data_IF_726179724863
#
_entry.id   IF_726179724863
#
_cell.length_a   1.000
_cell.length_b   1.000
_cell.length_c   1.000
_cell.angle_alpha   90.00
_cell.angle_beta   90.00
_cell.angle_gamma   90.00
#
_symmetry.space_group_name_H-M   'P 1'
#
loop_
_entity.id
_entity.type
_entity.pdbx_description
1 polymer ?
#
# COMPACT_ATOMS: atom_id res chain seq x y z
N UNK A 1 -30.44 -12.83 4.36
CA UNK A 1 -30.97 -12.07 5.01
C UNK A 1 -31.40 -11.04 3.72
N UNK A 2 -32.75 -10.49 3.80
CA UNK A 2 -32.99 -9.82 2.70
C UNK A 2 -32.46 -8.62 2.29
N UNK A 3 -31.76 -8.18 0.99
CA UNK A 3 -31.54 -6.82 0.95
C UNK A 3 -31.36 -5.82 1.46
N UNK A 4 -32.81 -5.48 1.76
CA UNK A 4 -33.17 -4.58 2.40
C UNK A 4 -32.66 -4.71 4.18
N UNK A 5 -32.26 -5.75 4.42
CA UNK A 5 -32.27 -5.65 5.88
C UNK A 5 -30.46 -5.43 6.29
N UNK A 6 -29.64 -5.79 4.99
CA UNK A 6 -28.39 -5.69 5.02
C UNK A 6 -28.37 -4.42 4.71
N UNK A 7 -28.67 -3.50 3.85
CA UNK A 7 -29.16 -2.14 3.15
C UNK A 7 -29.19 -1.57 4.19
N UNK A 8 -30.30 -2.11 5.55
CA UNK A 8 -31.02 -1.17 6.18
C UNK A 8 -29.59 -1.05 7.87
N UNK A 9 -29.23 -2.09 7.72
CA UNK A 9 -28.46 -2.30 8.84
C UNK A 9 -27.16 -1.85 8.33
N UNK A 10 -26.20 -1.48 6.80
CA UNK A 10 -24.90 -0.64 6.74
C UNK A 10 -25.59 0.36 6.73
N UNK A 11 -26.79 1.26 6.19
CA UNK A 11 -27.23 2.33 6.71
C UNK A 11 -27.59 2.84 8.17
N UNK A 12 -28.06 2.15 8.79
CA UNK A 12 -27.89 1.96 10.54
C UNK A 12 -26.31 2.25 11.13
N UNK A 13 -25.70 1.52 10.49
CA UNK A 13 -24.23 1.19 11.29
C UNK A 13 -23.63 2.68 11.05
N UNK A 14 -23.49 3.36 9.28
CA UNK A 14 -23.31 4.34 8.82
C UNK A 14 -23.57 5.90 9.90
N UNK A 15 -25.32 5.46 9.88
CA UNK A 15 -25.90 6.44 10.78
C UNK A 15 -25.35 6.60 12.10
N UNK A 16 -24.96 5.20 12.91
CA UNK A 16 -24.47 5.33 14.24
C UNK A 16 -23.47 5.79 14.30
N UNK A 17 -22.12 5.89 13.39
CA UNK A 17 -20.59 5.86 12.88
C UNK A 17 -20.57 7.32 13.26
N UNK A 18 -21.32 7.93 12.26
CA UNK A 18 -21.75 9.28 12.11
C UNK A 18 -22.35 10.31 13.70
N UNK A 19 -23.20 9.31 14.22
CA UNK A 19 -23.73 9.93 15.24
C UNK A 19 -22.80 9.95 16.60
N UNK A 20 -21.62 8.94 16.40
CA UNK A 20 -20.85 8.91 17.90
C UNK A 20 -19.30 9.64 17.38
N UNK A 21 -19.07 9.63 16.12
CA UNK A 21 -17.66 10.14 15.86
C UNK A 21 -17.57 11.43 14.75
N UNK A 22 -18.93 12.41 14.62
CA UNK A 22 -18.96 13.93 13.76
C UNK A 22 -18.45 13.07 12.55
N UNK A 23 -19.54 13.68 11.57
CA UNK A 23 -18.86 14.10 10.33
C UNK A 23 -17.41 14.40 9.95
N UNK A 24 -16.89 14.06 8.81
CA UNK A 24 -15.46 14.03 8.73
C UNK A 24 -14.62 13.20 9.80
N UNK A 25 -14.99 12.66 10.81
CA UNK A 25 -13.90 11.78 11.33
C UNK A 25 -14.20 10.11 10.46
N UNK A 26 -12.94 9.58 10.71
CA UNK A 26 -12.53 8.19 10.45
C UNK A 26 -13.09 7.21 10.87
N UNK A 27 -13.99 6.38 10.67
CA UNK A 27 -14.08 5.29 10.95
C UNK A 27 -13.78 4.45 10.06
N UNK A 28 -13.19 2.74 10.21
CA UNK A 28 -12.90 2.09 9.45
C UNK A 28 -14.14 1.36 9.64
N UNK A 29 -14.97 0.72 8.59
CA UNK A 29 -16.07 -0.71 8.15
C UNK A 29 -16.28 -1.12 7.17
N UNK A 30 -16.03 -2.60 7.07
CA UNK A 30 -16.57 -3.17 6.18
C UNK A 30 -17.95 -3.01 5.07
N UNK A 31 -19.08 -2.69 5.89
CA UNK A 31 -20.40 -2.39 5.42
C UNK A 31 -20.67 -1.16 4.66
N UNK A 32 -19.07 -0.35 4.88
CA UNK A 32 -19.25 0.48 3.72
C UNK A 32 -18.52 0.13 2.77
N UNK A 33 -17.73 -0.39 2.38
CA UNK A 33 -17.46 -1.30 1.11
C UNK A 33 -18.81 -1.86 0.37
N UNK A 34 -18.97 -2.67 0.78
CA UNK A 34 -20.22 -3.38 0.56
C UNK A 34 -21.19 -2.13 -0.28
N UNK A 35 -21.95 -1.34 0.65
CA UNK A 35 -22.41 0.16 -0.30
C UNK A 35 -21.85 0.19 -1.69
N UNK A 36 -20.61 -0.05 -1.88
CA UNK A 36 -19.77 0.55 -3.11
C UNK A 36 -19.97 -0.14 -3.95
N UNK A 37 -20.01 -1.54 -3.48
CA UNK A 37 -20.38 -2.95 -4.54
C UNK A 37 -22.14 -2.40 -5.09
N UNK A 38 -23.08 -2.26 -4.38
CA UNK A 38 -24.13 -1.85 -4.69
C UNK A 38 -24.26 -0.76 -5.53
N UNK A 39 -23.93 0.49 -5.63
CA UNK A 39 -23.48 1.57 -6.21
C UNK A 39 -23.30 0.60 -7.86
N UNK A 40 -21.69 0.05 -7.96
CA UNK A 40 -21.35 -0.66 -9.06
C UNK A 40 -23.21 -1.00 -9.44
N UNK A 41 -23.29 -1.89 -9.27
CA UNK A 41 -24.22 -2.46 -9.77
C UNK A 41 -25.35 -2.55 -10.04
N UNK A 42 -25.98 -1.15 -9.42
CA UNK A 42 -27.07 -0.17 -9.73
C UNK A 42 -26.34 0.73 -11.31
N UNK A 43 -25.60 1.22 -11.05
CA UNK A 43 -25.06 1.83 -12.30
C UNK A 43 -24.97 1.22 -13.76
N UNK A 44 -24.51 -0.01 -13.28
CA UNK A 44 -24.11 -0.74 -14.38
C UNK A 44 -24.43 -2.30 -14.63
N UNK A 45 -25.59 -2.35 -13.93
CA UNK A 45 -26.49 -3.58 -14.01
C UNK A 45 -24.95 -4.95 -13.76
N UNK A 46 -24.05 -4.76 -13.13
CA UNK A 46 -23.07 -5.92 -13.18
C UNK A 46 -22.62 -5.79 -11.75
N UNK A 47 -22.82 -6.79 -11.65
CA UNK A 47 -22.12 -7.14 -10.13
C UNK A 47 -20.63 -7.04 -10.36
N UNK A 48 -20.03 -6.52 -8.77
CA UNK A 48 -18.32 -6.46 -8.87
C UNK A 48 -17.47 -7.30 -9.45
N UNK A 49 -17.66 -8.61 -9.58
CA UNK A 49 -17.21 -9.21 -10.10
C UNK A 49 -17.21 -9.33 -11.95
N UNK A 50 -18.27 -9.45 -11.99
CA UNK A 50 -18.90 -9.60 -13.68
C UNK A 50 -18.22 -7.97 -14.49
N UNK A 51 -18.48 -6.82 -13.42
CA UNK A 51 -17.62 -5.33 -13.91
C UNK A 51 -16.39 -5.46 -13.98
N UNK A 52 -15.68 -6.20 -13.25
CA UNK A 52 -14.08 -6.46 -12.85
C UNK A 52 -13.76 -7.35 -13.68
N UNK A 53 -14.48 -9.00 -14.24
CA UNK A 53 -14.25 -9.73 -15.29
C UNK A 53 -14.49 -9.24 -16.32
N UNK A 54 -14.72 -8.03 -16.85
CA UNK A 54 -15.11 -7.41 -18.12
C UNK A 54 -14.03 -6.19 -18.41
N UNK A 55 -13.78 -5.81 -17.27
CA UNK A 55 -13.36 -3.97 -17.54
C UNK A 55 -11.62 -4.25 -16.75
N UNK A 56 -11.42 -4.65 -15.68
CA UNK A 56 -10.11 -5.09 -15.16
C UNK A 56 -9.39 -6.28 -14.85
N UNK A 57 -9.84 -7.36 -15.02
CA UNK A 57 -9.24 -8.70 -14.69
C UNK A 57 -8.43 -9.32 -16.07
N UNK A 58 -9.14 -9.12 -17.33
CA UNK A 58 -8.44 -9.45 -18.05
C UNK A 58 -7.00 -8.65 -19.01
N UNK A 59 -7.59 -6.88 -18.53
CA UNK A 59 -6.30 -6.08 -18.91
C UNK A 59 -5.45 -6.28 -18.21
N UNK A 60 -5.78 -6.72 -16.87
CA UNK A 60 -4.04 -7.15 -15.92
C UNK A 60 -3.69 -8.48 -16.10
N UNK A 61 -4.28 -9.21 -17.27
CA UNK A 61 -3.81 -9.86 -17.33
C UNK A 61 -4.10 -12.04 -15.89
N UNK A 62 -5.18 -11.22 -15.30
CA UNK A 62 -5.50 -11.99 -13.72
C UNK A 62 -6.60 -12.89 -14.54
N UNK A 63 -6.13 -14.36 -13.89
CA UNK A 63 -7.18 -15.27 -14.66
C UNK A 63 -7.12 -16.35 -13.43
N UNK A 64 -8.49 -16.56 -13.29
CA UNK A 64 -9.52 -17.65 -12.48
C UNK A 64 -9.51 -16.94 -11.43
N UNK A 65 -9.75 -15.12 -11.14
CA UNK A 65 -10.52 -15.11 -9.80
C UNK A 65 -11.13 -15.11 -9.28
N UNK A 66 -11.59 -15.43 -8.25
CA UNK A 66 -13.19 -15.92 -7.49
C UNK A 66 -13.28 -14.66 -6.22
N UNK A 67 -14.80 -14.35 -6.53
CA UNK A 67 -15.29 -13.38 -5.88
C UNK A 67 -16.76 -13.94 -5.24
N UNK A 68 -16.37 -13.87 -3.58
CA UNK A 68 -17.59 -14.52 -2.99
C UNK A 68 -18.95 -13.79 -3.70
N UNK A 69 -20.02 -14.44 -4.23
CA UNK A 69 -21.36 -13.82 -4.27
C UNK A 69 -22.28 -13.86 -2.67
N UNK A 70 -22.24 -12.26 -2.39
CA UNK A 70 -23.76 -11.91 -1.07
C UNK A 70 -25.39 -12.89 -1.72
N UNK A 71 -25.83 -12.37 -0.91
CA UNK A 71 -27.37 -13.07 -0.76
C UNK A 71 -27.80 -12.51 -2.29
N UNK A 72 -27.62 -11.44 -2.58
CA UNK A 72 -28.35 -11.53 -4.16
C UNK A 72 -27.62 -11.06 -4.92
N UNK A 73 -26.76 -12.27 -4.97
CA UNK A 73 -25.64 -12.11 -6.65
C UNK A 73 -24.78 -11.10 -6.88
N UNK A 74 -24.59 -9.93 -5.52
CA UNK A 74 -23.88 -8.65 -5.70
C UNK A 74 -22.81 -9.33 -4.86
N UNK A 75 -21.44 -9.44 -5.10
CA UNK A 75 -20.22 -9.32 -4.36
C UNK A 75 -20.05 -8.45 -3.11
N UNK A 76 -19.55 -9.50 -2.45
CA UNK A 76 -18.93 -8.86 -1.13
C UNK A 76 -17.61 -7.48 -1.50
N UNK A 77 -18.42 -5.85 -1.12
CA UNK A 77 -17.53 -5.46 -1.77
C UNK A 77 -15.95 -4.99 0.10
N UNK A 78 -16.50 -5.90 0.61
CA UNK A 78 -15.16 -5.42 1.92
C UNK A 78 -14.64 -7.06 2.07
N UNK A 79 -14.88 -7.67 1.87
CA UNK A 79 -14.15 -9.28 1.90
C UNK A 79 -14.32 -10.22 0.26
N UNK A 80 -13.91 -11.21 0.41
CA UNK A 80 -14.23 -12.30 -0.24
C UNK A 80 -13.48 -12.46 -2.09
N UNK A 81 -13.15 -11.75 -2.06
CA UNK A 81 -11.66 -11.60 -3.82
C UNK A 81 -11.12 -12.56 -3.03
N UNK A 82 -10.47 -13.56 -4.06
CA UNK A 82 -9.77 -14.53 -3.88
C UNK A 82 -8.68 -14.29 -5.17
N UNK A 83 -7.57 -14.13 -5.06
CA UNK A 83 -6.40 -13.90 -5.75
C UNK A 83 -5.42 -14.93 -5.68
N UNK A 84 -4.67 -15.18 -6.76
CA UNK A 84 -3.05 -15.42 -6.31
C UNK A 84 -2.33 -14.20 -5.90
N UNK A 85 -1.04 -14.95 -5.05
CA UNK A 85 0.08 -13.50 -4.74
C UNK A 85 0.22 -12.67 -6.58
N UNK A 86 0.46 -13.78 -6.84
CA UNK A 86 0.89 -12.74 -8.56
C UNK A 86 -0.17 -12.07 -9.09
N UNK A 87 -1.08 -12.73 -8.87
CA UNK A 87 -2.52 -11.78 -9.29
C UNK A 87 -2.71 -10.55 -8.38
N UNK A 88 -2.66 -10.71 -7.27
CA UNK A 88 -2.91 -9.31 -5.87
C UNK A 88 -1.53 -8.64 -6.65
N UNK A 89 -0.06 -8.86 -6.97
CA UNK A 89 0.90 -8.12 -7.04
C UNK A 89 0.55 -7.09 -8.59
N UNK A 90 -0.42 -7.58 -9.28
CA UNK A 90 -1.14 -6.44 -10.69
C UNK A 90 -1.87 -5.60 -9.99
N UNK A 91 -2.21 -5.53 -8.99
CA UNK A 91 -3.07 -4.21 -8.67
C UNK A 91 -2.23 -3.08 -8.29
N UNK A 92 -1.04 -3.79 -7.60
CA UNK A 92 -0.32 -2.52 -7.14
C UNK A 92 0.37 -2.18 -8.51
N UNK A 93 0.77 -2.96 -9.04
CA UNK A 93 1.77 -3.04 -10.42
C UNK A 93 1.01 -1.58 -11.17
N UNK A 94 -0.48 -2.12 -11.50
CA UNK A 94 -0.70 -0.59 -11.93
C UNK A 94 -0.81 0.29 -11.60
N UNK A 95 -0.77 0.90 -10.22
CA UNK A 95 -0.69 2.38 -9.98
C UNK A 95 0.68 2.72 -9.62
N UNK A 96 1.82 1.69 -10.07
CA UNK A 96 2.81 2.11 -9.98
C UNK A 96 3.74 2.49 -11.22
N UNK A 97 2.77 1.99 -12.11
CA UNK A 97 2.72 2.38 -14.04
C UNK A 97 1.28 3.04 -14.15
N UNK A 98 1.08 3.97 -13.22
CA UNK A 98 0.46 5.34 -13.32
C UNK A 98 -0.81 5.13 -14.22
N UNK A 99 -1.84 3.90 -13.69
CA UNK A 99 -2.96 3.37 -14.71
C UNK A 99 -2.68 2.97 -15.85
N UNK A 100 -1.87 2.33 -16.42
CA UNK A 100 -0.96 1.49 -17.60
C UNK A 100 -1.35 0.02 -17.53
N UNK A 101 -1.54 -1.08 -18.06
CA UNK A 101 -1.21 -1.89 -17.83
C UNK A 101 -0.94 -2.27 -19.68
N UNK A 102 0.36 -2.44 -19.91
CA UNK A 102 0.96 -2.33 -21.21
C UNK A 102 0.78 -1.03 -22.06
N UNK A 103 0.25 -0.90 -23.08
CA UNK A 103 0.08 -0.08 -23.62
C UNK A 103 -1.85 0.65 -23.62
N UNK A 104 -2.56 -0.17 -22.41
CA UNK A 104 -3.79 0.57 -22.19
C UNK A 104 -3.74 1.26 -21.16
N UNK A 105 -4.45 2.57 -20.86
CA UNK A 105 -4.38 2.91 -19.81
C UNK A 105 -5.96 2.46 -19.14
N UNK A 106 -5.75 1.72 -17.76
CA UNK A 106 -6.64 1.41 -17.39
C UNK A 106 -7.56 2.54 -16.12
N UNK A 107 -6.76 2.87 -15.38
CA UNK A 107 -7.02 4.16 -14.46
C UNK A 107 -6.24 5.65 -14.81
N UNK A 108 -7.13 6.85 -14.97
CA UNK A 108 -6.25 7.76 -15.05
C UNK A 108 -5.76 8.40 -14.22
N UNK A 109 -4.52 9.13 -14.29
CA UNK A 109 -3.49 9.46 -13.47
C UNK A 109 -4.02 10.55 -11.98
N UNK A 110 -4.82 11.45 -12.71
CA UNK A 110 -5.56 11.49 -11.41
C UNK A 110 -6.33 11.12 -10.76
N UNK A 111 -6.95 10.35 -10.86
CA UNK A 111 -8.11 8.98 -10.05
C UNK A 111 -7.02 8.49 -9.25
N UNK A 112 -5.84 8.25 -9.73
CA UNK A 112 -4.62 7.47 -8.83
C UNK A 112 -3.87 8.08 -8.00
N UNK A 113 -3.60 10.06 -8.28
CA UNK A 113 -3.48 10.84 -7.45
C UNK A 113 -4.57 11.02 -6.70
N UNK A 114 -5.57 11.01 -6.47
CA UNK A 114 -6.94 11.47 -5.38
C UNK A 114 -6.97 10.21 -4.87
N UNK A 115 -7.21 8.87 -4.93
CA UNK A 115 -7.63 7.57 -4.37
C UNK A 115 -6.16 7.60 -3.33
N UNK A 116 -5.26 7.36 -3.91
CA UNK A 116 -3.64 7.25 -3.02
C UNK A 116 -3.18 8.48 -2.00
N UNK A 117 -4.41 9.45 -2.12
CA UNK A 117 -3.83 10.60 -0.93
C UNK A 117 -4.81 10.78 0.11
N UNK A 118 -4.20 11.05 1.00
CA UNK A 118 -4.68 11.20 2.40
C UNK A 118 -6.19 12.57 2.71
N UNK A 119 -7.22 11.79 2.33
CA UNK A 119 -8.90 12.36 2.38
C UNK A 119 -9.00 12.76 3.97
N UNK A 120 -8.58 11.61 4.86
CA UNK A 120 -8.80 11.83 5.82
C UNK A 120 -7.89 11.25 6.88
N UNK A 121 -7.63 11.45 8.06
CA UNK A 121 -6.53 11.24 8.95
C UNK A 121 -7.32 10.11 10.08
N UNK A 122 -6.82 9.30 10.01
CA UNK A 122 -6.77 7.94 11.18
C UNK A 122 -6.55 8.11 12.19
N UNK A 123 -6.07 8.95 12.67
CA UNK A 123 -5.55 9.28 13.89
C UNK A 123 -4.56 7.94 14.77
N UNK A 124 -3.80 7.28 13.77
CA UNK A 124 -3.34 5.94 13.82
C UNK A 124 -1.93 5.94 13.33
N UNK A 125 -0.72 5.16 13.73
CA UNK A 125 0.77 5.62 13.61
C UNK A 125 0.92 3.97 12.98
N UNK A 126 1.79 3.76 12.40
CA UNK A 126 2.10 4.72 11.22
C UNK A 126 1.53 4.87 10.05
N UNK A 127 0.29 4.82 10.12
CA UNK A 127 -0.64 5.38 8.67
C UNK A 127 -1.71 5.85 9.27
N UNK A 128 -0.66 7.40 9.22
CA UNK A 128 -2.08 8.20 10.18
C UNK A 128 -2.83 8.41 8.86
N UNK A 129 -3.04 8.58 7.48
CA UNK A 129 -3.50 9.08 6.32
C UNK A 129 -4.84 7.57 5.96
N UNK A 130 -5.88 7.89 5.04
CA UNK A 130 -6.97 7.23 4.20
C UNK A 130 -7.44 8.10 3.25
N UNK A 131 -7.19 7.46 2.02
CA UNK A 131 -7.51 7.49 0.72
C UNK A 131 -8.86 6.97 0.49
N UNK A 132 -9.28 6.53 -0.88
CA UNK A 132 -10.28 5.76 -1.06
C UNK A 132 -10.22 4.52 -0.62
N UNK A 133 -9.94 3.80 0.21
CA UNK A 133 -9.87 2.86 0.55
C UNK A 133 -8.42 2.10 0.34
N UNK A 134 -7.41 3.19 0.55
CA UNK A 134 -6.29 2.51 0.94
C UNK A 134 -5.77 3.66 2.19
N UNK A 135 -4.72 2.97 2.75
CA UNK A 135 -3.78 3.43 3.69
C UNK A 135 -2.50 3.70 3.56
N UNK A 136 -2.25 5.37 4.17
CA UNK A 136 -1.36 6.24 3.75
C UNK A 136 -0.40 6.15 5.17
N UNK A 137 0.82 6.23 4.84
CA UNK A 137 1.65 6.49 5.80
C UNK A 137 1.44 7.90 6.46
N UNK A 138 2.31 8.27 7.56
CA UNK A 138 2.04 9.23 7.86
C UNK A 138 3.35 10.37 6.77
N UNK A 139 2.35 11.38 6.63
CA UNK A 139 2.51 12.23 5.01
C UNK A 139 3.99 13.00 5.80
N UNK A 140 4.17 13.14 7.09
CA UNK A 140 5.59 13.90 7.50
C UNK A 140 7.02 12.95 7.20
N UNK A 141 6.89 11.83 6.70
CA UNK A 141 7.92 11.01 5.64
C UNK A 141 7.98 11.25 5.04
N UNK A 142 8.65 12.23 4.35
CA UNK A 142 8.91 12.60 2.89
C UNK A 142 9.27 11.60 2.58
N UNK A 143 10.31 10.39 3.07
CA UNK A 143 10.71 9.16 2.33
C UNK A 143 9.77 8.40 1.50
N UNK A 144 8.41 8.45 2.15
CA UNK A 144 6.85 7.20 1.67
C UNK A 144 6.34 8.39 1.31
N UNK A 145 6.41 9.56 0.56
CA UNK A 145 5.77 10.31 -0.26
C UNK A 145 5.07 9.29 -1.58
N UNK A 146 3.87 9.61 -1.42
CA UNK A 146 3.00 8.36 -2.38
C UNK A 146 2.79 7.25 -2.29
N UNK A 147 3.69 7.05 -1.34
CA UNK A 147 2.95 5.62 -1.11
C UNK A 147 2.13 5.07 -0.13
N UNK A 148 1.53 3.85 -0.60
CA UNK A 148 0.50 3.31 0.41
C UNK A 148 0.28 2.18 0.41
N UNK A 149 -0.80 1.46 1.01
CA UNK A 149 -1.42 0.14 1.49
C UNK A 149 -2.09 -0.03 1.09
N UNK A 150 -2.49 -1.28 0.52
CA UNK A 150 -3.72 -2.07 0.79
C UNK A 150 -4.00 -3.60 1.90
N UNK A 151 -4.62 -2.84 2.69
CA UNK A 151 -4.61 -4.21 3.52
C UNK A 151 -5.55 -5.42 3.88
N UNK A 152 -5.85 -6.33 3.80
CA UNK A 152 -6.82 -7.23 3.99
C UNK A 152 -6.33 -8.27 5.84
N UNK A 153 -7.36 -8.82 6.10
CA UNK A 153 -7.33 -9.58 7.51
C UNK A 153 -6.60 -10.56 7.11
N UNK A 154 -5.43 -11.34 7.92
CA UNK A 154 -5.12 -12.23 7.90
C UNK A 154 -3.79 -12.23 7.18
N UNK A 155 -2.80 -10.93 6.96
CA UNK A 155 -1.99 -10.50 6.20
C UNK A 155 -1.64 -10.66 4.65
N UNK A 156 -3.01 -10.30 4.15
CA UNK A 156 -2.41 -10.03 2.70
C UNK A 156 -2.60 -8.52 2.39
N UNK A 157 -1.87 -7.96 2.22
CA UNK A 157 -0.77 -6.71 2.26
C UNK A 157 -0.18 -6.69 0.73
N UNK A 158 -0.57 -5.39 -0.29
CA UNK A 158 0.48 -5.04 -0.43
C UNK A 158 0.53 -3.77 -0.64
N UNK A 159 2.22 -3.05 -0.60
CA UNK A 159 2.81 -1.67 -0.30
C UNK A 159 2.84 -1.59 -1.59
N UNK A 160 3.01 -0.44 -2.22
CA UNK A 160 3.25 0.32 -3.26
C UNK A 160 3.91 1.44 -2.73
N UNK A 161 5.36 1.92 -3.00
CA UNK A 161 6.05 3.02 -3.43
C UNK A 161 6.22 3.65 -4.66
N UNK A 162 5.53 4.78 -5.48
CA UNK A 162 5.93 4.55 -7.04
C UNK A 162 7.34 5.58 -6.67
N UNK A 163 7.74 6.48 -5.59
CA UNK A 163 8.93 7.11 -5.21
C UNK A 163 10.56 6.14 -5.72
N UNK A 164 9.78 4.92 -5.12
CA UNK A 164 11.00 3.70 -5.18
C UNK A 164 11.03 2.65 -6.27
N UNK A 165 10.03 2.79 -7.28
CA UNK A 165 9.42 1.52 -7.95
C UNK A 165 9.55 0.43 -7.20
N UNK A 166 8.77 0.55 -5.88
CA UNK A 166 8.54 -0.45 -5.25
C UNK A 166 6.96 -1.16 -5.21
N UNK A 167 7.01 -2.35 -5.11
CA UNK A 167 5.96 -2.89 -5.01
C UNK A 167 6.29 -4.46 -3.71
N UNK A 168 5.47 -4.42 -2.82
CA UNK A 168 5.84 -5.74 -1.88
C UNK A 168 4.43 -6.25 -1.87
N UNK A 169 3.88 -7.89 -2.21
CA UNK A 169 2.65 -8.06 -2.05
C UNK A 169 2.74 -9.35 -0.51
N UNK A 170 1.89 -9.41 0.09
CA UNK A 170 1.88 -10.59 0.85
C UNK A 170 0.92 -11.44 0.85
N UNK A 171 0.91 -12.64 1.69
CA UNK A 171 -0.08 -13.08 1.47
C UNK A 171 0.05 -14.64 2.41
N UNK A 172 -0.67 -14.78 3.24
CA UNK A 172 -0.62 -15.59 5.00
C UNK A 172 -1.75 -16.10 4.68
N UNK A 173 -1.77 -17.22 5.75
CA UNK A 173 -2.73 -17.93 6.21
C UNK A 173 -2.59 -18.48 8.13
N UNK A 174 -3.34 -17.37 8.35
CA UNK A 174 -3.57 -17.75 10.05
C UNK A 174 -4.60 -18.08 10.64
N UNK A 175 -4.45 -19.06 11.34
CA UNK A 175 -5.96 -19.62 12.22
C UNK A 175 -6.19 -18.23 13.00
N UNK A 176 -7.72 -18.49 13.25
CA UNK A 176 -8.47 -17.52 13.56
C UNK A 176 -8.36 -16.93 15.44
N UNK A 177 -7.45 -17.57 15.87
CA UNK A 177 -6.98 -17.49 16.97
C UNK A 177 -5.79 -16.16 16.94
N UNK A 178 -5.25 -15.99 16.07
CA UNK A 178 -3.57 -15.52 15.75
C UNK A 178 -3.77 -14.32 15.00
N UNK A 179 -4.58 -14.16 14.16
CA UNK A 179 -5.04 -13.24 12.77
C UNK A 179 -4.64 -11.91 13.16
N UNK A 180 -5.00 -11.45 14.17
CA UNK A 180 -4.16 -10.13 15.06
C UNK A 180 -2.48 -9.92 14.95
N UNK A 181 -2.24 -11.16 15.56
CA UNK A 181 -0.74 -11.19 15.72
C UNK A 181 0.23 -11.00 14.51
N UNK A 182 -0.43 -12.13 13.40
CA UNK A 182 0.22 -12.78 12.08
C UNK A 182 0.25 -11.15 10.97
N UNK A 183 -0.48 -10.31 11.11
CA UNK A 183 -1.37 -9.08 10.39
C UNK A 183 -0.30 -8.08 10.79
N UNK A 184 0.51 -7.76 11.90
CA UNK A 184 1.03 -7.29 12.57
C UNK A 184 2.65 -7.48 12.37
N UNK A 185 2.83 -8.60 12.74
CA UNK A 185 3.92 -9.34 12.24
C UNK A 185 4.49 -8.81 10.60
N UNK A 186 3.62 -9.33 9.46
CA UNK A 186 3.78 -8.73 8.02
C UNK A 186 4.26 -7.74 7.62
N UNK A 187 3.18 -6.17 8.98
CA UNK A 187 3.20 -5.24 7.98
C UNK A 187 4.96 -4.82 9.34
N UNK A 188 5.05 -5.12 9.96
CA UNK A 188 6.33 -4.67 10.61
C UNK A 188 7.26 -5.19 9.87
N UNK A 189 7.39 -6.27 9.62
CA UNK A 189 8.44 -6.93 8.82
C UNK A 189 8.77 -6.20 7.51
N UNK A 190 7.85 -5.50 6.73
CA UNK A 190 7.74 -4.72 5.62
C UNK A 190 8.46 -3.04 6.24
N UNK A 191 7.88 -2.72 7.14
CA UNK A 191 7.67 -1.35 7.93
C UNK A 191 9.57 -1.10 8.36
N UNK A 192 9.56 -2.20 9.72
CA UNK A 192 10.40 -2.49 10.22
C UNK A 192 11.99 -2.71 9.61
N UNK A 193 11.98 -3.78 8.71
CA UNK A 193 12.82 -4.06 7.93
C UNK A 193 13.31 -4.30 6.87
N UNK A 194 12.46 -3.92 5.70
CA UNK A 194 12.08 -3.88 4.50
C UNK A 194 12.62 -2.18 3.93
N UNK A 195 11.67 -1.25 4.19
CA UNK A 195 11.11 -0.08 3.81
C UNK A 195 12.84 1.05 4.53
N UNK A 196 13.36 0.95 5.97
CA UNK A 196 14.34 1.22 6.42
C UNK A 196 15.61 0.82 5.37
N UNK A 197 15.91 -0.24 4.24
CA UNK A 197 16.68 -0.54 3.52
C UNK A 197 17.00 0.83 2.62
N UNK A 198 16.04 1.28 2.00
CA UNK A 198 16.13 1.35 0.80
C UNK A 198 16.61 2.89 1.46
N UNK A 199 17.17 3.54 2.57
CA UNK A 199 17.60 4.71 3.14
C UNK A 199 19.04 5.07 3.04
N UNK A 200 19.25 3.39 3.55
CA UNK A 200 20.88 3.59 3.12
C UNK A 200 21.75 3.39 2.15
N UNK A 201 22.08 4.91 2.32
CA UNK A 201 22.92 5.48 1.26
C UNK A 201 22.41 6.39 0.22
N UNK A 202 20.65 6.44 0.93
CA UNK A 202 20.70 8.18 -0.06
C UNK A 202 20.12 9.09 0.76
N UNK A 203 21.45 9.95 0.86
CA UNK A 203 21.63 10.62 1.93
C UNK A 203 20.99 11.87 1.39
N UNK A 204 21.02 12.15 0.51
CA UNK A 204 19.98 13.53 -0.27
C UNK A 204 18.71 13.24 -0.83
N UNK A 205 18.17 12.08 0.17
CA UNK A 205 16.46 11.81 0.11
C UNK A 205 15.62 12.04 -1.46
N UNK A 206 16.86 11.95 -2.43
CA UNK A 206 16.34 12.16 -4.13
C UNK A 206 15.78 10.86 -4.70
N UNK A 207 15.89 9.60 -3.88
CA UNK A 207 15.54 8.32 -4.17
C UNK A 207 16.56 7.35 -5.23
N UNK A 208 18.00 8.33 -5.40
CA UNK A 208 18.67 8.03 -6.62
C UNK A 208 20.12 7.87 -5.62
N UNK A 209 20.72 6.52 -5.67
CA UNK A 209 22.11 5.87 -5.74
C UNK A 209 23.05 6.48 -6.28
N UNK A 210 23.90 7.74 -5.81
CA UNK A 210 24.73 7.76 -7.09
C UNK A 210 25.60 9.03 -6.58
N UNK A 211 26.77 9.44 -7.33
CA UNK A 211 27.40 9.89 -6.86
C UNK A 211 27.48 11.52 -5.48
N UNK A 212 26.35 11.81 -5.86
CA UNK A 212 25.81 12.68 -4.97
C UNK A 212 25.94 12.66 -3.16
N UNK A 213 25.06 11.39 -3.56
CA UNK A 213 25.32 10.82 -1.93
C UNK A 213 26.88 10.55 -1.19
N UNK A 214 27.86 9.80 -2.17
CA UNK A 214 29.12 9.63 -1.97
C UNK A 214 29.71 11.00 -1.56
N UNK A 215 29.43 12.41 -2.16
CA UNK A 215 29.76 13.15 -1.77
C UNK A 215 29.28 13.24 -0.26
N UNK A 216 28.06 13.33 -0.41
CA UNK A 216 27.46 13.86 1.25
C UNK A 216 27.99 12.89 2.45
N UNK A 217 28.67 11.56 2.08
CA UNK A 217 29.18 10.36 2.98
C UNK A 217 30.27 10.92 3.30
N UNK A 218 31.02 11.27 2.07
CA UNK A 218 32.45 12.03 2.57
C UNK A 218 32.63 13.36 3.21
N UNK A 219 31.48 14.38 2.82
CA UNK A 219 31.34 15.85 3.82
C UNK A 219 30.97 15.26 5.54
N UNK A 220 30.49 14.35 5.37
CA UNK A 220 29.78 13.52 6.90
C UNK A 220 31.34 13.21 7.37
N UNK A 221 32.18 12.52 6.92
CA UNK A 221 33.48 12.01 7.38
C UNK A 221 34.37 12.91 7.37
N UNK A 222 34.52 13.94 6.69
CA UNK A 222 35.56 15.08 6.70
C UNK A 222 34.75 15.96 7.81
N UNK A 223 33.54 16.23 8.13
CA UNK A 223 33.42 17.60 8.83
C UNK A 223 33.22 17.12 10.16
N UNK A 224 33.63 15.96 10.99
CA UNK A 224 33.47 15.37 12.34
C UNK A 224 32.24 15.63 12.62
N UNK A 225 31.02 15.60 12.73
CA UNK A 225 30.24 16.05 13.17
C UNK A 225 28.80 15.41 12.76
N UNK A 226 27.81 14.94 12.16
CA UNK A 226 27.02 14.77 12.11
C UNK A 226 27.04 13.24 11.53
N UNK A 227 26.63 12.10 12.94
CA UNK A 227 26.37 10.65 12.37
C UNK A 227 24.95 10.39 11.46
N UNK A 228 24.99 10.26 10.27
CA UNK A 228 23.77 9.83 9.50
C UNK A 228 23.92 7.76 9.50
N UNK A 229 22.83 7.35 9.86
CA UNK A 229 22.54 6.12 10.01
C UNK A 229 22.11 5.86 8.87
N UNK A 230 21.80 6.31 7.86
CA UNK A 230 21.85 6.15 6.22
C UNK A 230 23.18 5.78 5.68
N UNK A 231 24.36 6.58 5.88
CA UNK A 231 25.25 6.52 6.01
C UNK A 231 26.52 5.18 6.59
N UNK A 232 26.12 4.52 7.19
CA UNK A 232 26.89 3.42 7.81
C UNK A 232 25.89 2.29 7.76
N UNK A 233 26.92 2.08 5.98
CA UNK A 233 26.41 0.73 5.35
C UNK A 233 27.16 -0.70 5.69
N UNK A 234 28.29 -0.54 6.35
CA UNK A 234 28.72 -1.71 7.49
C UNK A 234 27.67 -2.09 8.67
N UNK A 235 27.26 -1.10 9.15
CA UNK A 235 26.14 -1.37 10.44
C UNK A 235 27.18 -1.44 11.26
N UNK A 236 28.29 -0.67 11.51
CA UNK A 236 29.19 -0.96 12.60
C UNK A 236 29.53 0.46 13.59
N UNK A 237 28.54 1.18 13.56
CA UNK A 237 28.48 2.31 14.36
C UNK A 237 29.34 3.76 13.97
N UNK A 238 29.77 3.50 12.69
CA UNK A 238 31.11 4.26 12.47
C UNK A 238 30.74 5.07 11.13
N UNK A 239 30.40 5.66 10.72
CA UNK A 239 30.59 6.58 9.36
C UNK A 239 31.98 6.60 8.92
N UNK A 240 32.90 5.89 7.76
CA UNK A 240 33.86 6.04 7.66
C UNK A 240 34.73 5.78 5.80
N UNK A 241 35.77 5.64 5.97
CA UNK A 241 35.89 5.33 4.38
C UNK A 241 35.58 4.09 4.07
N UNK A 242 35.42 2.81 4.82
CA UNK A 242 34.90 1.78 4.23
C UNK A 242 33.49 1.95 4.12
N UNK A 243 32.79 2.39 4.42
CA UNK A 243 30.91 2.98 4.37
C UNK A 243 31.03 3.22 2.55
N UNK A 244 32.42 4.18 2.61
CA UNK A 244 32.33 4.98 0.95
C UNK A 244 32.70 3.63 -0.06
N UNK A 245 33.39 2.85 0.46
CA UNK A 245 34.18 1.40 -0.69
C UNK A 245 32.62 0.63 -0.75
N UNK A 246 32.21 0.65 0.16
CA UNK A 246 30.76 -0.27 0.35
C UNK A 246 29.67 0.02 -1.22
N UNK A 247 29.56 1.14 -0.82
CA UNK A 247 28.39 2.39 -1.75
C UNK A 247 29.54 2.13 -3.26
N UNK A 248 30.70 2.42 -3.29
CA UNK A 248 31.09 2.76 -4.63
C UNK A 248 31.41 1.15 -5.40
N UNK A 249 31.37 -0.01 -4.57
CA UNK A 249 31.07 -1.45 -5.38
C UNK A 249 29.92 -1.26 -5.56
N UNK A 250 28.87 -0.84 -4.66
CA UNK A 250 27.32 -1.32 -5.01
C UNK A 250 26.69 -0.47 -6.14
N UNK A 251 27.45 0.58 -6.55
CA UNK A 251 27.14 1.11 -7.81
C UNK A 251 27.97 0.90 -9.01
N UNK A 252 29.10 0.19 -8.80
CA UNK A 252 29.34 -0.61 -9.79
C UNK A 252 28.89 -1.87 -10.11
N UNK A 253 28.73 -2.39 -9.15
CA UNK A 253 27.78 -3.73 -9.25
C UNK A 253 28.63 -4.63 -9.07
N UNK A 254 29.90 -4.44 -8.44
CA UNK A 254 30.81 -5.20 -7.78
C UNK A 254 30.23 -5.88 -6.33
N UNK A 255 29.95 -7.08 -6.85
CA UNK A 255 29.93 -8.16 -5.29
C UNK A 255 31.27 -8.24 -4.49
N UNK A 256 30.88 -7.72 -3.12
CA UNK A 256 31.96 -8.00 -2.06
C UNK A 256 32.03 -9.24 -1.33
#
# INVERSE_FOLDING_TARGET
IPIDNYLNATTYELANASYWYGPGSFFYQNPACHLISHVIFHNTGLSPYYFAETHLFPKLGISNPYWHFGWNFINDGGNGLWLNLRDMSKLGQLYIQDGYSGDSQILSSEWIEQATSSAVSTGLQPLSGYGYLFWIPDVQNTYLEGSFFIMGTGGQNIFVSPKHNLLIATHSYSYPEDVIEYENKLFYAIWDYIIPTFKLGDLNNDTLLNIIDIIKISDSILDSGDYYEEADLNNDGIVDVQDVNIFVNSLLGIDL
#
